data_IF_827796682706
#
_entry.id   IF_827796682706
#
_cell.length_a   1.000
_cell.length_b   1.000
_cell.length_c   1.000
_cell.angle_alpha   90.00
_cell.angle_beta   90.00
_cell.angle_gamma   90.00
#
_symmetry.space_group_name_H-M   'P 1'
#
loop_
_entity.id
_entity.type
_entity.pdbx_description
1 polymer ?
#
# COMPACT_ATOMS: atom_id res chain seq x y z
N UNK A 1 -24.89 -30.07 3.99
CA UNK A 1 -25.85 -28.86 3.30
C UNK A 1 -26.21 -27.89 4.16
N UNK A 2 -25.09 -26.81 4.36
CA UNK A 2 -26.06 -25.80 5.18
C UNK A 2 -25.50 -24.47 4.39
N UNK A 3 -26.43 -23.77 4.02
CA UNK A 3 -26.86 -22.28 3.39
C UNK A 3 -25.29 -21.11 3.48
N UNK A 4 -24.94 -20.69 2.32
CA UNK A 4 -23.76 -19.58 2.69
C UNK A 4 -25.03 -18.09 2.86
N UNK A 5 -24.35 -17.94 3.87
CA UNK A 5 -24.68 -15.89 3.64
C UNK A 5 -23.89 -15.38 2.75
N UNK A 6 -25.17 -14.81 2.25
CA UNK A 6 -24.45 -13.86 1.05
C UNK A 6 -24.76 -12.09 1.97
N UNK A 7 -23.31 -11.03 1.65
CA UNK A 7 -23.23 -10.09 2.40
C UNK A 7 -23.20 -9.35 1.06
N UNK A 8 -24.88 -8.47 1.07
CA UNK A 8 -24.91 -7.99 -0.18
C UNK A 8 -24.23 -6.40 0.83
N UNK A 9 -24.35 -5.39 0.00
CA UNK A 9 -23.90 -4.04 0.24
C UNK A 9 -25.14 -3.60 0.03
N UNK A 10 -26.08 -3.12 1.47
CA UNK A 10 -27.01 -1.80 1.27
C UNK A 10 -26.70 -0.37 1.21
N UNK A 11 -26.00 0.70 0.43
CA UNK A 11 -26.55 2.11 0.47
C UNK A 11 -27.82 1.70 0.81
N UNK A 12 -28.34 2.77 1.72
CA UNK A 12 -29.28 3.98 2.13
C UNK A 12 -29.78 4.92 1.80
N UNK A 13 -30.70 5.17 0.85
CA UNK A 13 -30.95 6.14 -0.22
C UNK A 13 -31.72 7.05 0.44
N UNK A 14 -31.99 8.02 0.65
CA UNK A 14 -33.07 8.98 0.76
C UNK A 14 -33.64 9.40 -0.50
N UNK A 15 -35.16 8.82 -0.62
CA UNK A 15 -35.67 9.51 -1.73
C UNK A 15 -35.88 11.09 -1.83
N UNK A 16 -35.85 11.62 -2.94
CA UNK A 16 -36.16 13.14 -2.89
C UNK A 16 -36.58 12.88 -4.61
N UNK A 17 -38.22 12.86 -4.25
CA UNK A 17 -38.74 13.03 -5.71
C UNK A 17 -38.63 14.35 -6.21
N UNK A 18 -38.30 14.12 -7.24
CA UNK A 18 -38.14 15.46 -8.46
C UNK A 18 -39.21 15.15 -9.72
N UNK A 19 -40.67 15.36 -9.48
CA UNK A 19 -41.16 15.02 -11.14
C UNK A 19 -40.76 15.30 -12.11
N UNK A 20 -40.73 14.38 -13.04
CA UNK A 20 -40.22 14.89 -14.52
C UNK A 20 -41.55 15.29 -15.65
N UNK A 21 -41.47 16.81 -16.33
CA UNK A 21 -42.17 16.67 -17.08
C UNK A 21 -41.09 17.03 -18.63
N UNK A 22 -41.56 16.75 -19.98
CA UNK A 22 -40.69 17.23 -20.87
C UNK A 22 -40.31 16.38 -21.53
N UNK A 23 -40.76 15.44 -22.76
CA UNK A 23 -40.29 14.91 -23.98
C UNK A 23 -39.71 15.81 -24.61
N UNK A 24 -38.77 15.36 -25.66
CA UNK A 24 -37.87 15.86 -26.29
C UNK A 24 -37.70 14.58 -27.37
N UNK A 25 -37.66 14.77 -28.83
CA UNK A 25 -37.68 13.99 -29.99
C UNK A 25 -36.27 13.80 -30.62
N UNK A 26 -36.17 12.41 -31.10
CA UNK A 26 -34.82 12.45 -31.66
C UNK A 26 -34.89 13.04 -33.12
N UNK A 27 -33.83 13.08 -33.96
CA UNK A 27 -33.68 13.26 -35.42
C UNK A 27 -31.96 12.50 -35.25
N UNK A 28 -32.18 12.01 -36.84
CA UNK A 28 -31.74 10.81 -37.42
C UNK A 28 -30.04 11.82 -37.88
N UNK A 29 -29.25 11.18 -37.88
CA UNK A 29 -27.74 11.96 -38.49
C UNK A 29 -27.59 11.75 -40.27
N UNK A 30 -26.95 12.32 -40.17
CA UNK A 30 -25.97 12.27 -41.56
C UNK A 30 -24.57 12.19 -41.58
N UNK A 31 -23.12 11.34 -41.94
CA UNK A 31 -21.74 11.44 -42.11
C UNK A 31 -21.47 12.70 -42.78
N UNK A 32 -20.35 13.36 -42.30
CA UNK A 32 -19.28 13.14 -44.18
C UNK A 32 -18.37 12.79 -44.06
N UNK A 33 -17.54 12.48 -45.15
CA UNK A 33 -16.67 12.09 -45.98
C UNK A 33 -15.40 12.21 -45.66
N UNK A 34 -14.37 10.83 -45.74
CA UNK A 34 -12.57 10.83 -45.71
C UNK A 34 -12.28 11.75 -46.92
N UNK A 35 -11.39 12.74 -46.27
CA UNK A 35 -10.72 13.25 -47.60
C UNK A 35 -9.25 12.58 -47.29
N UNK A 36 -8.45 12.04 -47.99
CA UNK A 36 -7.38 12.05 -48.38
C UNK A 36 -6.30 13.18 -48.56
N UNK A 37 -5.39 13.83 -48.08
CA UNK A 37 -4.43 14.54 -48.35
C UNK A 37 -2.51 14.26 -47.86
N UNK A 38 -2.37 13.75 -48.33
CA UNK A 38 -0.82 13.78 -48.71
C UNK A 38 -0.23 15.55 -48.49
N UNK A 39 0.81 16.12 -47.20
CA UNK A 39 1.71 16.74 -47.58
C UNK A 39 2.69 16.67 -46.48
N UNK A 40 3.55 16.45 -46.73
CA UNK A 40 5.29 17.40 -46.01
C UNK A 40 5.26 17.55 -44.62
N UNK A 41 6.36 16.96 -44.12
CA UNK A 41 7.12 17.42 -42.66
C UNK A 41 7.88 18.51 -42.82
N UNK A 42 8.23 19.14 -41.97
CA UNK A 42 9.56 20.04 -41.70
C UNK A 42 10.41 19.33 -40.76
N UNK A 43 11.54 18.97 -40.77
CA UNK A 43 12.59 19.00 -40.26
C UNK A 43 13.05 20.04 -38.94
N UNK A 44 12.93 19.72 -37.88
CA UNK A 44 14.13 20.62 -36.77
C UNK A 44 14.56 19.91 -36.48
N UNK A 45 15.79 20.12 -36.54
CA UNK A 45 16.93 19.91 -35.96
C UNK A 45 17.57 20.67 -34.62
N UNK A 46 17.50 20.80 -33.38
CA UNK A 46 16.95 21.28 -32.22
C UNK A 46 18.70 20.80 -32.17
N UNK A 47 20.15 21.83 -31.80
CA UNK A 47 21.68 21.65 -31.63
C UNK A 47 21.44 21.48 -30.12
N UNK A 48 22.40 20.61 -29.54
CA UNK A 48 22.56 20.34 -28.11
C UNK A 48 24.15 20.68 -28.34
N UNK A 49 24.06 21.74 -28.03
CA UNK A 49 25.46 22.30 -27.03
C UNK A 49 25.71 21.55 -25.78
N UNK A 50 26.64 20.20 -25.80
CA UNK A 50 27.90 19.54 -24.89
C UNK A 50 28.19 20.76 -24.34
N UNK A 51 28.40 20.68 -22.76
CA UNK A 51 29.17 21.03 -22.07
C UNK A 51 29.74 19.89 -21.17
N UNK A 52 31.54 19.92 -21.81
CA UNK A 52 32.07 18.47 -21.25
C UNK A 52 32.99 19.32 -20.43
N UNK A 53 32.78 18.81 -19.22
CA UNK A 53 33.89 18.94 -17.64
C UNK A 53 34.77 17.70 -17.49
N UNK A 54 35.46 17.30 -17.93
CA UNK A 54 36.34 16.71 -17.63
C UNK A 54 37.75 17.43 -16.86
N UNK A 55 37.86 16.38 -15.37
CA UNK A 55 39.53 16.05 -15.05
C UNK A 55 39.76 14.99 -14.86
N UNK A 56 41.21 14.53 -14.44
CA UNK A 56 42.13 13.90 -15.49
C UNK A 56 42.35 12.35 -15.17
N UNK A 57 42.97 11.57 -15.84
CA UNK A 57 43.82 10.55 -15.30
C UNK A 57 44.79 10.23 -14.84
N UNK A 58 44.74 9.49 -13.75
CA UNK A 58 46.33 8.50 -13.51
C UNK A 58 46.29 7.67 -12.38
N UNK A 59 46.33 6.87 -12.01
CA UNK A 59 47.15 6.05 -11.39
C UNK A 59 46.51 4.14 -11.50
N UNK A 60 46.90 3.78 -12.31
CA UNK A 60 46.80 2.21 -12.79
C UNK A 60 48.51 1.52 -12.04
N UNK A 61 48.56 1.29 -10.95
CA UNK A 61 49.46 0.17 -10.34
C UNK A 61 48.84 -1.06 -9.74
N UNK A 62 49.12 -1.88 -10.22
CA UNK A 62 49.32 -3.42 -10.11
C UNK A 62 49.53 -3.80 -8.28
N UNK A 63 48.78 -5.06 -7.92
CA UNK A 63 49.48 -5.27 -6.38
C UNK A 63 49.17 -6.69 -7.01
N UNK A 64 50.10 -7.89 -7.45
CA UNK A 64 50.08 -9.54 -6.72
C UNK A 64 49.96 -10.14 -5.89
N UNK A 65 49.10 -10.83 -5.95
CA UNK A 65 48.77 -11.74 -4.36
C UNK A 65 49.92 -12.46 -3.87
N UNK A 66 50.45 -12.75 -3.22
CA UNK A 66 50.30 -14.16 -2.30
C UNK A 66 49.55 -14.51 -1.18
N UNK A 67 48.69 -15.29 -1.11
CA UNK A 67 48.60 -16.84 -1.24
C UNK A 67 49.67 -17.36 0.16
N UNK A 68 48.82 -17.24 1.27
CA UNK A 68 49.46 -18.77 2.48
C UNK A 68 48.19 -19.15 3.50
N UNK A 69 47.83 -20.39 3.13
CA UNK A 69 47.00 -20.95 3.77
C UNK A 69 47.43 -21.49 5.20
N UNK A 70 47.01 -20.90 6.39
CA UNK A 70 47.32 -21.94 7.43
C UNK A 70 46.04 -21.88 8.44
N UNK A 71 45.57 -23.14 9.04
CA UNK A 71 44.71 -23.68 9.96
C UNK A 71 45.59 -24.71 10.87
N UNK A 72 45.15 -25.26 11.99
CA UNK A 72 44.23 -24.51 12.53
C UNK A 72 45.58 -24.79 14.45
N UNK A 73 45.51 -23.79 15.25
CA UNK A 73 45.51 -24.07 16.69
C UNK A 73 44.14 -23.76 18.20
N UNK A 74 43.98 -24.90 18.50
CA UNK A 74 43.21 -25.11 19.60
C UNK A 74 44.04 -24.18 21.02
N UNK A 75 43.09 -23.44 21.45
CA UNK A 75 43.30 -23.06 22.63
C UNK A 75 41.96 -22.73 23.77
N UNK A 76 41.71 -23.38 24.36
CA UNK A 76 40.70 -23.46 25.79
C UNK A 76 41.32 -23.57 26.78
N UNK A 77 41.03 -23.26 28.50
CA UNK A 77 39.92 -22.61 28.55
C UNK A 77 40.35 -21.72 29.81
N UNK A 78 39.32 -20.63 30.26
CA UNK A 78 39.46 -20.36 31.48
C UNK A 78 38.06 -19.99 31.83
N UNK A 79 38.09 -21.08 32.98
CA UNK A 79 36.97 -21.38 33.80
C UNK A 79 36.73 -20.38 35.21
N UNK A 80 36.86 -19.03 35.39
CA UNK A 80 36.88 -18.69 37.05
C UNK A 80 35.10 -18.46 37.31
N UNK A 81 35.21 -20.11 38.29
CA UNK A 81 34.37 -20.50 38.93
C UNK A 81 34.02 -19.17 40.10
N UNK A 82 32.86 -17.95 39.62
CA UNK A 82 32.40 -17.96 41.18
C UNK A 82 31.87 -18.70 41.72
N UNK A 83 31.86 -18.49 43.16
CA UNK A 83 30.66 -19.40 44.38
C UNK A 83 29.90 -18.41 44.94
N UNK A 84 28.55 -18.45 44.54
CA UNK A 84 28.00 -17.51 45.53
C UNK A 84 27.30 -18.72 46.85
N UNK A 85 27.66 -18.23 47.54
CA UNK A 85 27.24 -18.68 48.75
C UNK A 85 25.72 -18.54 49.17
N UNK A 86 25.18 -19.34 49.33
CA UNK A 86 23.47 -18.61 50.04
C UNK A 86 23.59 -18.29 51.52
N UNK A 87 23.15 -16.71 51.32
CA UNK A 87 22.81 -16.07 51.87
C UNK A 87 21.42 -16.27 52.10
N UNK A 88 20.99 -16.45 53.25
CA UNK A 88 19.27 -16.07 53.62
C UNK A 88 19.29 -14.60 53.84
N UNK A 89 17.41 -14.06 54.03
CA UNK A 89 17.49 -12.85 54.48
C UNK A 89 18.07 -11.20 53.99
N UNK A 90 16.87 -10.37 53.00
CA UNK A 90 16.26 -9.15 53.13
C UNK A 90 15.04 -9.19 52.56
N UNK A 91 14.59 -8.49 53.59
CA UNK A 91 13.09 -8.37 53.24
C UNK A 91 12.62 -7.93 51.32
N UNK A 92 11.61 -8.38 51.02
CA UNK A 92 11.00 -8.14 49.47
C UNK A 92 10.76 -5.88 50.45
N UNK A 93 11.37 -5.16 49.58
CA UNK A 93 10.64 -3.90 49.37
C UNK A 93 9.24 -3.67 48.17
N UNK A 94 8.16 -2.96 48.05
CA UNK A 94 7.59 -3.05 47.41
C UNK A 94 7.88 -2.86 45.98
N UNK A 95 7.54 -3.98 44.99
CA UNK A 95 7.60 -3.72 43.41
C UNK A 95 6.65 -2.59 43.55
N UNK A 96 7.27 -1.28 43.34
CA UNK A 96 6.76 -0.24 42.30
C UNK A 96 5.93 -0.79 41.17
N UNK A 97 4.97 -1.26 40.97
CA UNK A 97 4.28 -1.31 39.70
C UNK A 97 4.03 -0.03 38.44
N UNK A 98 5.50 0.10 37.63
CA UNK A 98 5.51 0.90 37.07
C UNK A 98 4.51 0.57 36.15
N UNK A 99 3.48 1.39 35.70
CA UNK A 99 2.79 1.47 35.09
C UNK A 99 3.23 2.05 33.22
N UNK A 100 3.46 0.92 32.44
CA UNK A 100 4.42 1.22 31.18
C UNK A 100 3.18 1.32 30.87
N UNK A 101 2.79 2.75 30.72
CA UNK A 101 1.97 3.19 29.50
C UNK A 101 2.53 2.85 28.30
N UNK A 102 1.92 2.14 27.86
CA UNK A 102 2.25 2.17 26.22
C UNK A 102 2.05 2.96 25.82
N UNK A 103 2.79 4.18 25.37
CA UNK A 103 1.88 4.98 24.67
C UNK A 103 1.89 4.90 22.76
N UNK A 104 0.72 5.08 22.75
CA UNK A 104 0.19 4.57 21.53
C UNK A 104 1.31 5.24 20.04
N UNK A 105 1.42 5.03 19.20
CA UNK A 105 1.94 5.97 18.43
C UNK A 105 0.93 6.73 17.45
N UNK A 106 1.21 8.19 17.19
CA UNK A 106 0.32 9.17 17.36
C UNK A 106 -0.95 8.41 15.93
N UNK A 107 -1.84 8.84 15.39
CA UNK A 107 -2.61 8.92 14.66
C UNK A 107 -1.74 9.83 13.35
N UNK A 108 -1.86 8.16 11.85
CA UNK A 108 -1.61 9.23 11.20
C UNK A 108 -2.92 9.18 10.11
N UNK A 109 -2.75 9.60 9.10
CA UNK A 109 -4.36 9.90 8.42
C UNK A 109 -3.23 9.94 6.95
N UNK A 110 -4.08 8.98 5.82
CA UNK A 110 -4.14 9.01 4.72
C UNK A 110 -5.49 9.39 3.74
N UNK A 111 -5.25 9.64 2.48
CA UNK A 111 -6.86 10.04 1.98
C UNK A 111 -6.50 9.25 0.15
N UNK A 112 -7.87 8.54 0.38
CA UNK A 112 -8.48 7.99 -0.61
C UNK A 112 -8.62 8.35 -1.45
N UNK A 113 -8.25 8.73 -2.78
CA UNK A 113 -8.71 9.58 -3.19
C UNK A 113 -9.16 9.14 -4.59
N UNK A 114 -9.50 7.94 -4.51
CA UNK A 114 -11.04 7.55 -5.18
C UNK A 114 -11.14 8.33 -6.68
N UNK A 115 -10.22 7.47 -7.65
CA UNK A 115 -9.59 7.90 -9.28
C UNK A 115 -10.80 7.60 -10.56
N UNK A 116 -11.95 6.99 -10.06
CA UNK A 116 -12.90 6.73 -11.10
C UNK A 116 -13.46 8.13 -11.17
N UNK A 117 -14.25 8.57 -12.29
CA UNK A 117 -15.21 9.98 -12.60
C UNK A 117 -14.58 10.87 -12.59
N UNK A 118 -13.31 10.66 -12.57
CA UNK A 118 -12.37 11.91 -12.37
C UNK A 118 -11.41 11.97 -13.82
N UNK A 119 -10.90 13.26 -14.20
CA UNK A 119 -10.00 13.41 -14.84
C UNK A 119 -8.46 13.05 -14.31
N UNK A 120 -7.48 13.28 -14.88
CA UNK A 120 -6.28 13.78 -14.13
C UNK A 120 -5.92 15.24 -13.89
N UNK A 121 -6.46 15.86 -14.18
CA UNK A 121 -6.61 17.43 -13.67
C UNK A 121 -7.33 17.30 -12.22
N UNK A 122 -8.76 16.79 -12.45
CA UNK A 122 -8.91 17.13 -11.10
C UNK A 122 -8.79 15.45 -9.85
N UNK A 123 -8.20 14.91 -10.41
CA UNK A 123 -7.61 14.16 -9.49
C UNK A 123 -6.13 13.96 -9.18
N UNK A 124 -5.58 15.20 -9.89
CA UNK A 124 -3.87 15.49 -9.28
C UNK A 124 -4.64 16.81 -8.74
N UNK A 125 -5.78 17.70 -8.68
CA UNK A 125 -5.97 18.86 -7.60
C UNK A 125 -6.27 17.69 -6.29
N UNK A 126 -6.87 17.14 -6.15
CA UNK A 126 -7.16 16.03 -4.99
C UNK A 126 -6.27 15.73 -4.62
N UNK A 127 -5.20 15.28 -4.81
CA UNK A 127 -4.03 14.38 -4.21
C UNK A 127 -2.98 15.89 -3.56
N UNK A 128 -3.14 17.11 -4.50
CA UNK A 128 -2.31 18.09 -4.12
C UNK A 128 -3.00 18.73 -2.17
N UNK A 129 -4.14 18.91 -2.77
CA UNK A 129 -4.83 19.38 -1.60
C UNK A 129 -4.81 18.53 -0.43
N UNK A 130 -4.77 17.02 -0.62
CA UNK A 130 -4.59 16.25 0.33
C UNK A 130 -2.64 16.55 0.65
N UNK A 131 -1.55 16.41 -0.01
CA UNK A 131 -0.31 16.85 0.29
C UNK A 131 -0.16 18.10 0.93
N UNK A 132 -1.05 19.45 0.85
CA UNK A 132 -1.14 20.45 1.61
C UNK A 132 -1.78 20.76 2.66
N UNK A 133 -2.66 19.66 3.07
CA UNK A 133 -3.70 19.34 3.96
C UNK A 133 -3.22 18.87 4.76
N UNK A 134 -1.18 18.11 4.73
CA UNK A 134 -0.99 17.37 5.57
C UNK A 134 -1.03 15.78 5.93
N UNK A 135 -2.08 14.96 4.96
CA UNK A 135 -1.96 13.86 4.92
C UNK A 135 -0.81 13.18 4.35
N UNK A 136 -0.40 12.26 5.03
CA UNK A 136 0.51 11.35 5.07
C UNK A 136 0.77 10.86 4.13
N UNK A 137 -0.54 10.01 3.36
CA UNK A 137 -0.46 8.92 2.11
C UNK A 137 -1.47 9.36 1.07
N UNK A 138 -1.39 9.56 -0.25
CA UNK A 138 -2.41 9.37 -0.77
C UNK A 138 -2.83 8.11 -1.54
N UNK A 139 -3.96 7.75 -1.44
CA UNK A 139 -4.49 6.21 -1.90
C UNK A 139 -5.56 5.79 -3.31
N UNK A 140 -4.77 5.11 -4.05
CA UNK A 140 -5.42 4.98 -5.10
C UNK A 140 -6.12 3.60 -5.26
N UNK A 141 -6.89 3.05 -5.86
CA UNK A 141 -6.80 1.81 -6.62
C UNK A 141 -6.68 0.96 -6.94
N UNK A 142 -7.16 -0.72 -7.26
CA UNK A 142 -6.45 -0.97 -8.85
C UNK A 142 -7.43 -1.63 -9.69
N UNK A 143 -8.32 -0.83 -9.79
CA UNK A 143 -9.25 -1.49 -10.85
C UNK A 143 -9.71 -0.60 -12.16
N UNK A 144 -9.78 -1.02 -13.21
CA UNK A 144 -9.78 -0.49 -14.68
C UNK A 144 -11.04 0.02 -15.12
N UNK A 145 -11.89 0.10 -14.22
CA UNK A 145 -13.86 0.24 -14.09
C UNK A 145 -14.09 0.94 -13.25
N UNK A 146 -15.24 1.93 -13.40
CA UNK A 146 -15.50 2.65 -11.95
C UNK A 146 -16.28 1.45 -11.51
N UNK A 147 -15.82 1.31 -9.97
CA UNK A 147 -16.28 0.85 -9.13
C UNK A 147 -18.15 1.24 -8.53
N UNK A 148 -18.45 2.43 -8.48
CA UNK A 148 -19.70 3.00 -8.19
C UNK A 148 -19.68 4.27 -8.99
N UNK A 149 -20.89 4.69 -8.99
CA UNK A 149 -21.39 5.52 -10.05
C UNK A 149 -21.81 5.23 -11.34
N UNK A 150 -21.66 6.32 -12.72
CA UNK A 150 -21.57 5.76 -13.72
C UNK A 150 -21.03 4.96 -14.05
N UNK A 151 -20.49 3.57 -14.60
CA UNK A 151 -20.25 2.66 -15.36
C UNK A 151 -19.50 2.91 -16.35
N UNK A 152 -20.12 4.12 -17.24
CA UNK A 152 -19.52 4.13 -18.16
C UNK A 152 -18.50 5.82 -18.02
N UNK A 153 -18.19 6.13 -16.63
CA UNK A 153 -17.38 7.23 -16.79
C UNK A 153 -15.93 6.80 -16.72
N UNK A 154 -14.94 7.66 -16.51
CA UNK A 154 -13.42 7.51 -16.20
C UNK A 154 -13.20 6.75 -15.48
N UNK A 155 -11.59 5.80 -15.63
CA UNK A 155 -11.25 5.04 -14.28
C UNK A 155 -9.60 5.38 -14.84
N UNK A 156 -9.26 5.87 -13.96
CA UNK A 156 -7.56 5.93 -14.36
C UNK A 156 -7.15 4.59 -13.38
N UNK A 157 -6.30 3.98 -14.55
CA UNK A 157 -4.97 2.33 -14.23
C UNK A 157 -4.62 3.12 -12.80
N UNK A 158 -4.24 2.15 -12.06
CA UNK A 158 -3.65 2.43 -10.97
C UNK A 158 -2.34 2.86 -10.28
N UNK A 159 -1.52 1.98 -11.32
CA UNK A 159 0.07 1.70 -11.60
C UNK A 159 0.68 3.39 -12.45
N UNK A 160 0.27 3.19 -13.73
CA UNK A 160 0.53 4.48 -14.18
C UNK A 160 0.27 5.48 -13.70
N UNK A 161 -0.97 5.82 -13.01
CA UNK A 161 -1.14 6.99 -12.20
C UNK A 161 -0.83 7.42 -11.20
N UNK A 162 0.22 6.37 -10.58
CA UNK A 162 0.96 6.08 -9.27
C UNK A 162 2.33 7.14 -9.65
N UNK A 163 2.48 6.20 -10.80
CA UNK A 163 3.63 7.01 -11.13
C UNK A 163 3.55 8.34 -12.01
N UNK A 164 2.47 8.82 -12.53
CA UNK A 164 2.29 10.62 -12.90
C UNK A 164 1.85 10.89 -11.68
N UNK A 165 1.60 10.65 -10.53
CA UNK A 165 1.50 11.17 -9.04
C UNK A 165 2.37 11.45 -8.59
N UNK A 166 3.60 10.26 -8.30
CA UNK A 166 4.70 10.49 -8.10
C UNK A 166 5.72 11.57 -8.40
N UNK A 167 5.55 11.88 -9.57
CA UNK A 167 6.51 12.91 -10.47
C UNK A 167 5.43 14.47 -10.07
N UNK A 168 4.45 14.49 -9.72
CA UNK A 168 3.85 15.83 -9.72
C UNK A 168 3.48 15.83 -8.37
N UNK A 169 3.65 15.59 -7.22
CA UNK A 169 3.56 15.80 -5.57
C UNK A 169 5.50 15.42 -5.09
N UNK A 170 5.11 15.89 -4.22
CA UNK A 170 6.62 16.40 -3.34
C UNK A 170 6.83 15.74 -1.71
N UNK A 171 5.93 15.49 -1.53
CA UNK A 171 6.10 14.81 0.12
C UNK A 171 5.25 13.75 0.40
N UNK A 172 3.96 14.21 -0.03
CA UNK A 172 2.82 12.79 0.44
C UNK A 172 3.31 11.53 -0.09
N UNK A 173 3.00 10.70 0.74
CA UNK A 173 3.23 9.12 0.55
C UNK A 173 1.98 8.76 -0.65
N UNK A 174 2.47 7.68 -1.21
CA UNK A 174 1.46 7.50 -3.02
C UNK A 174 1.60 5.24 -2.61
N UNK A 175 0.49 5.19 -2.93
CA UNK A 175 -0.03 4.07 -2.59
C UNK A 175 -1.43 3.14 -3.36
N UNK A 176 -1.23 2.14 -4.07
CA UNK A 176 -2.82 1.26 -4.64
C UNK A 176 -3.02 0.75 -3.31
N UNK A 177 -4.10 0.83 -2.89
CA UNK A 177 -5.23 0.64 -1.26
C UNK A 177 -6.02 -0.29 -2.00
N UNK A 178 -5.99 -1.59 -3.19
CA UNK A 178 -5.18 -2.53 -3.01
C UNK A 178 -4.57 -3.42 -4.46
N UNK A 179 -3.90 -3.65 -4.73
CA UNK A 179 -3.36 -4.31 -6.12
C UNK A 179 -3.97 -5.22 -6.02
N UNK A 180 -4.57 -5.95 -6.61
CA UNK A 180 -5.23 -7.13 -6.97
C UNK A 180 -4.19 -8.34 -7.66
N UNK A 181 -3.86 -9.52 -6.30
CA UNK A 181 -2.80 -10.26 -7.29
C UNK A 181 -2.68 -10.70 -8.51
N UNK A 182 -4.27 -10.50 -8.74
CA UNK A 182 -4.56 -11.81 -10.15
C UNK A 182 -3.99 -10.33 -11.60
N UNK A 183 -4.23 -9.25 -11.46
CA UNK A 183 -3.76 -8.47 -12.33
C UNK A 183 -2.32 -8.12 -12.85
N UNK A 184 -1.51 -8.45 -12.41
CA UNK A 184 -0.06 -8.42 -12.96
C UNK A 184 0.74 -9.49 -12.06
N UNK A 185 1.69 -10.53 -13.07
CA UNK A 185 3.00 -10.90 -12.50
C UNK A 185 3.66 -10.24 -11.39
N UNK A 186 3.75 -10.90 -10.39
CA UNK A 186 4.42 -10.16 -9.67
C UNK A 186 6.05 -9.62 -9.97
N UNK A 187 6.43 -10.31 -10.88
CA UNK A 187 8.20 -9.81 -11.03
C UNK A 187 7.33 -8.51 -12.28
N UNK A 188 6.30 -8.31 -13.01
CA UNK A 188 6.07 -6.83 -13.91
C UNK A 188 5.70 -5.72 -12.61
N UNK A 189 4.98 -6.44 -11.57
CA UNK A 189 4.77 -5.48 -10.51
C UNK A 189 5.92 -5.12 -9.55
N UNK A 190 7.15 -5.39 -9.27
CA UNK A 190 8.09 -5.43 -8.88
C UNK A 190 9.01 -4.35 -9.64
N UNK A 191 9.09 -3.98 -11.24
CA UNK A 191 9.90 -3.70 -12.21
C UNK A 191 8.90 -2.50 -11.96
N UNK A 192 7.46 -2.17 -12.02
CA UNK A 192 6.87 -0.99 -11.88
C UNK A 192 6.66 -0.14 -10.22
N UNK A 193 6.82 -1.36 -9.25
CA UNK A 193 6.97 -0.62 -8.16
C UNK A 193 8.33 0.03 -7.58
N UNK A 194 9.29 -0.53 -8.45
CA UNK A 194 11.27 0.04 -8.27
C UNK A 194 11.10 1.50 -9.24
N UNK A 195 10.33 0.82 -10.08
CA UNK A 195 9.97 2.42 -10.81
C UNK A 195 9.57 3.83 -10.04
N UNK A 196 8.00 3.64 -9.68
CA UNK A 196 7.63 4.15 -8.81
C UNK A 196 8.38 4.77 -7.63
N UNK A 197 8.64 4.16 -7.18
CA UNK A 197 10.12 4.51 -5.78
C UNK A 197 10.65 5.44 -5.95
N UNK A 198 11.63 5.16 -7.22
CA UNK A 198 12.72 6.20 -7.98
C UNK A 198 11.64 7.46 -8.40
N UNK A 199 10.64 7.39 -9.07
CA UNK A 199 10.04 8.60 -9.76
C UNK A 199 9.85 9.46 -8.42
N UNK A 200 9.24 9.02 -6.85
CA UNK A 200 8.53 9.27 -6.19
C UNK A 200 9.86 9.91 -5.06
N UNK A 201 11.04 9.29 -5.22
CA UNK A 201 12.11 9.72 -4.38
C UNK A 201 11.92 8.88 -3.08
N UNK A 202 11.18 7.98 -2.99
CA UNK A 202 11.13 6.84 -1.72
C UNK A 202 10.08 6.61 -0.68
N UNK A 203 8.93 7.59 -1.59
CA UNK A 203 7.29 7.51 -1.01
C UNK A 203 6.57 6.57 -1.71
N UNK A 204 6.78 5.83 -1.99
CA UNK A 204 5.79 4.42 -3.41
C UNK A 204 5.25 3.67 -1.54
N UNK A 205 3.98 3.27 -1.30
CA UNK A 205 4.05 2.19 -0.76
C UNK A 205 2.72 0.86 -1.74
N UNK A 206 3.33 -0.41 -1.33
CA UNK A 206 2.68 -0.84 -2.18
C UNK A 206 1.88 -1.85 -1.57
N UNK A 207 0.67 -1.90 -1.54
CA UNK A 207 -0.68 -2.17 -1.42
C UNK A 207 -1.28 -3.96 -2.43
N UNK A 208 -1.23 -4.40 -1.76
CA UNK A 208 -1.56 -5.78 -2.25
C UNK A 208 -2.97 -6.48 -1.90
N UNK A 209 -3.39 -7.26 -2.18
CA UNK A 209 -4.73 -8.60 -2.03
C UNK A 209 -4.88 -9.29 -3.27
N UNK A 210 -5.60 -10.21 -2.51
CA UNK A 210 -6.36 -11.71 -3.11
C UNK A 210 -7.31 -11.48 -4.65
N UNK A 211 -7.19 -9.94 -4.55
CA UNK A 211 -8.58 -9.80 -5.49
C UNK A 211 -9.90 -10.34 -5.01
N UNK A 212 -10.75 -9.54 -5.32
CA UNK A 212 -12.10 -9.84 -5.24
C UNK A 212 -13.03 -9.73 -6.12
N UNK A 213 -13.26 -8.74 -7.15
CA UNK A 213 -14.36 -8.12 -7.96
C UNK A 213 -14.18 -8.81 -9.72
N UNK A 214 -14.78 -9.97 -9.41
CA UNK A 214 -14.83 -10.93 -10.08
C UNK A 214 -15.91 -10.71 -11.66
N UNK A 215 -16.68 -9.96 -11.30
CA UNK A 215 -17.26 -8.98 -12.50
C UNK A 215 -16.37 -8.47 -13.36
N UNK A 216 -15.33 -7.56 -13.09
CA UNK A 216 -14.55 -7.11 -13.57
C UNK A 216 -13.63 -8.17 -14.11
N UNK A 217 -13.43 -8.64 -13.75
CA UNK A 217 -12.40 -9.96 -14.38
C UNK A 217 -12.85 -10.95 -15.14
N UNK A 218 -14.29 -11.04 -15.30
CA UNK A 218 -15.08 -11.56 -16.12
C UNK A 218 -15.25 -10.24 -17.92
N UNK A 219 -15.73 -9.03 -16.98
CA UNK A 219 -15.49 -7.97 -17.91
C UNK A 219 -14.49 -8.07 -18.91
N UNK A 220 -13.23 -8.02 -18.53
CA UNK A 220 -11.92 -7.72 -18.81
C UNK A 220 -11.23 -8.96 -19.32
N UNK A 221 -11.94 -10.47 -19.49
CA UNK A 221 -11.27 -11.89 -19.45
C UNK A 221 -10.32 -12.18 -18.54
N UNK A 222 -9.60 -11.52 -17.59
CA UNK A 222 -8.87 -12.07 -16.68
C UNK A 222 -9.35 -12.92 -15.68
N UNK A 223 -8.12 -14.16 -15.92
CA UNK A 223 -8.87 -15.04 -15.35
C UNK A 223 -8.96 -15.33 -13.70
N UNK A 224 -9.88 -15.43 -12.79
CA UNK A 224 -10.15 -15.20 -11.38
C UNK A 224 -10.18 -16.35 -10.78
N UNK A 225 -9.03 -17.07 -10.32
CA UNK A 225 -9.42 -18.52 -9.52
C UNK A 225 -9.60 -18.54 -8.39
N UNK A 226 -10.31 -19.51 -7.54
CA UNK A 226 -10.71 -19.73 -6.18
C UNK A 226 -10.04 -18.80 -4.83
N UNK A 227 -10.51 -18.58 -4.05
CA UNK A 227 -10.34 -17.76 -3.12
C UNK A 227 -8.48 -18.51 -2.51
N UNK A 228 -8.65 -19.85 -2.06
CA UNK A 228 -7.77 -20.30 -1.56
C UNK A 228 -6.58 -20.34 -2.81
N UNK A 229 -6.40 -20.18 -3.80
CA UNK A 229 -5.57 -20.42 -4.62
C UNK A 229 -5.06 -18.34 -4.84
N UNK A 230 -6.05 -17.97 -5.15
CA UNK A 230 -5.56 -16.01 -4.96
C UNK A 230 -5.21 -15.62 -3.75
N UNK A 231 -5.19 -16.08 -2.81
CA UNK A 231 -4.63 -16.16 -1.34
C UNK A 231 -2.65 -16.67 -1.35
N UNK A 232 -2.98 -17.84 -2.08
CA UNK A 232 -1.56 -18.78 -1.75
C UNK A 232 -0.88 -17.85 -3.07
N UNK A 233 -1.08 -17.65 -4.03
CA UNK A 233 -0.55 -16.62 -5.41
C UNK A 233 -0.33 -15.44 -4.13
N UNK A 234 -0.57 -14.40 -3.24
CA UNK A 234 -0.64 -12.79 -2.86
C UNK A 234 0.67 -13.79 -2.53
N UNK A 235 0.67 -14.63 -1.42
CA UNK A 235 2.27 -14.88 -0.30
C UNK A 235 3.29 -15.26 -1.35
N UNK A 236 2.73 -16.02 -2.09
CA UNK A 236 4.28 -15.96 -3.24
C UNK A 236 4.72 -14.72 -4.00
N UNK A 237 3.73 -14.18 -4.36
CA UNK A 237 3.88 -12.74 -5.18
C UNK A 237 4.71 -11.64 -3.74
N UNK A 238 4.42 -11.32 -2.68
CA UNK A 238 4.76 -11.09 -1.77
C UNK A 238 6.06 -11.31 -1.69
N UNK A 239 6.42 -12.39 -1.73
CA UNK A 239 7.58 -13.72 -1.82
C UNK A 239 8.69 -13.25 -2.36
N UNK A 240 8.44 -12.67 -3.91
CA UNK A 240 8.73 -12.85 -4.80
C UNK A 240 9.51 -11.48 -5.33
N UNK A 241 8.34 -10.52 -5.24
CA UNK A 241 8.31 -8.91 -5.06
C UNK A 241 9.97 -8.26 -4.20
N UNK A 242 9.67 -8.95 -2.90
CA UNK A 242 10.71 -8.87 -2.19
C UNK A 242 12.31 -9.59 -2.21
N UNK A 243 12.25 -10.62 -2.75
CA UNK A 243 13.39 -10.73 -3.59
C UNK A 243 13.76 -10.42 -4.45
N UNK A 244 13.08 -10.08 -5.26
CA UNK A 244 13.60 -9.66 -7.12
C UNK A 244 14.14 -7.80 -6.23
N UNK A 245 13.22 -7.52 -5.49
CA UNK A 245 13.80 -6.27 -4.74
C UNK A 245 14.99 -6.10 -3.94
N UNK A 246 15.25 -7.35 -3.13
CA UNK A 246 16.38 -7.54 -2.65
C UNK A 246 17.66 -8.25 -2.73
N UNK A 247 17.37 -8.71 -3.52
CA UNK A 247 18.78 -10.17 -4.33
C UNK A 247 19.23 -9.89 -5.60
N UNK A 248 20.79 -9.96 -5.82
CA UNK A 248 20.76 -10.37 -7.25
C UNK A 248 20.53 -11.90 -7.10
N UNK A 249 20.45 -12.53 -8.72
CA UNK A 249 19.98 -13.90 -9.06
C UNK A 249 19.54 -14.36 -8.55
N UNK A 250 18.18 -13.89 -8.05
CA UNK A 250 17.09 -14.21 -7.10
C UNK A 250 16.43 -15.62 -8.38
N UNK A 251 16.17 -16.48 -7.33
CA UNK A 251 15.71 -17.83 -7.55
C UNK A 251 14.58 -17.95 -6.54
N UNK A 252 13.42 -18.22 -7.50
CA UNK A 252 11.98 -18.93 -6.42
C UNK A 252 11.31 -19.76 -6.84
N UNK A 253 11.23 -20.94 -6.29
CA UNK A 253 9.90 -22.08 -6.70
C UNK A 253 8.79 -22.11 -5.70
N UNK A 254 7.80 -21.66 -6.17
CA UNK A 254 6.79 -21.70 -5.36
C UNK A 254 6.26 -22.74 -6.46
N UNK A 255 4.45 -22.56 -6.08
CA UNK A 255 3.26 -23.12 -7.10
C UNK A 255 2.82 -22.40 -7.90
N UNK A 256 3.19 -21.32 -7.62
CA UNK A 256 2.14 -20.28 -8.31
C UNK A 256 3.09 -19.33 -9.15
N UNK A 257 4.60 -19.30 -8.73
CA UNK A 257 5.53 -18.55 -9.50
C UNK A 257 7.17 -19.07 -9.29
N UNK A 258 7.44 -18.74 -10.48
CA UNK A 258 9.22 -19.35 -10.49
C UNK A 258 9.95 -17.96 -11.05
N UNK A 259 11.34 -18.21 -10.38
CA UNK A 259 11.84 -17.48 -11.00
C UNK A 259 13.63 -18.37 -10.70
N UNK A 260 14.32 -18.18 -12.26
CA UNK A 260 15.85 -18.41 -12.23
C UNK A 260 16.94 -17.55 -12.55
N UNK A 261 17.41 -17.20 -11.38
CA UNK A 261 18.49 -16.18 -11.18
C UNK A 261 17.90 -14.55 -11.95
N UNK A 262 16.96 -14.47 -11.33
CA UNK A 262 16.67 -12.71 -12.05
C UNK A 262 17.40 -11.61 -11.02
N UNK A 263 17.73 -10.99 -11.74
CA UNK A 263 17.97 -9.28 -11.19
C UNK A 263 17.48 -8.37 -11.79
N UNK A 264 16.98 -7.25 -10.53
CA UNK A 264 16.45 -6.03 -11.06
C UNK A 264 17.57 -4.81 -10.71
N UNK A 265 17.92 -4.10 -11.60
CA UNK A 265 18.90 -2.69 -11.41
C UNK A 265 17.86 -1.50 -12.38
N UNK A 266 17.60 -0.40 -11.27
CA UNK A 266 18.09 0.21 -10.18
C UNK A 266 17.75 -1.01 -9.15
N UNK A 267 17.86 -0.70 -7.79
CA UNK A 267 17.34 -1.31 -6.61
C UNK A 267 16.59 -0.32 -5.62
N UNK A 268 15.36 -0.18 -5.52
CA UNK A 268 14.53 0.58 -4.74
C UNK A 268 14.99 1.34 -4.18
N UNK A 269 15.03 2.95 -4.33
CA UNK A 269 15.27 4.04 -3.34
C UNK A 269 14.99 3.70 -1.52
N UNK A 270 14.06 3.12 -1.34
CA UNK A 270 13.62 2.96 -0.25
C UNK A 270 14.25 1.14 0.76
N UNK A 271 14.90 1.14 1.55
CA UNK A 271 15.62 -0.02 1.94
C UNK A 271 15.07 -0.91 3.06
N UNK A 272 14.56 -2.06 3.20
CA UNK A 272 15.40 -3.00 2.25
C UNK A 272 14.58 -2.76 0.62
N UNK A 273 13.08 -2.36 0.68
CA UNK A 273 12.65 -2.07 -0.50
C UNK A 273 10.94 -1.07 0.66
N UNK A 274 10.29 -0.54 -0.59
CA UNK A 274 9.46 0.11 -0.42
C UNK A 274 8.41 -1.10 0.76
N UNK A 275 7.52 -0.32 1.83
CA UNK A 275 6.69 -1.17 2.46
C UNK A 275 5.30 -2.23 1.93
N UNK A 276 5.28 -3.36 2.36
CA UNK A 276 4.11 -4.07 1.94
C UNK A 276 2.80 -4.01 2.68
N UNK A 277 2.14 -3.53 2.23
CA UNK A 277 0.76 -3.59 2.75
C UNK A 277 0.31 -4.12 2.31
N UNK A 278 -1.14 -5.19 3.09
CA UNK A 278 -2.06 -6.16 2.52
C UNK A 278 -3.51 -6.13 3.29
N UNK A 279 -4.05 -5.74 2.20
CA UNK A 279 -5.49 -5.43 2.30
C UNK A 279 -6.12 -7.27 2.26
N UNK A 280 -6.92 -7.13 4.02
CA UNK A 280 -6.87 -8.82 4.51
C UNK A 280 -8.18 -8.63 5.25
N UNK A 281 -9.48 -9.01 5.18
CA UNK A 281 -10.29 -9.50 6.53
C UNK A 281 -10.31 -11.23 6.53
N UNK A 282 -10.50 -11.91 6.08
CA UNK A 282 -10.26 -13.73 5.96
C UNK A 282 -9.53 -14.32 7.07
N UNK A 283 -10.30 -14.79 8.30
CA UNK A 283 -9.09 -14.75 9.14
C UNK A 283 -8.50 -16.22 9.21
N UNK A 284 -9.21 -17.33 8.04
CA UNK A 284 -8.48 -18.56 8.10
C UNK A 284 -7.23 -18.21 7.52
N UNK A 285 -7.49 -18.01 6.13
CA UNK A 285 -6.79 -17.96 4.88
C UNK A 285 -5.89 -16.78 4.75
N UNK A 286 -6.91 -15.27 4.48
CA UNK A 286 -5.43 -13.91 4.69
C UNK A 286 -5.08 -13.03 5.45
N UNK A 287 -5.20 -13.49 7.29
CA UNK A 287 -4.42 -12.73 8.17
C UNK A 287 -3.55 -13.57 8.56
N UNK A 288 -3.76 -14.71 8.61
CA UNK A 288 -2.44 -15.57 8.52
C UNK A 288 -1.19 -15.20 7.92
N UNK A 289 -1.08 -14.81 6.33
CA UNK A 289 -0.56 -14.11 5.52
C UNK A 289 -0.28 -12.78 5.96
N UNK A 290 -0.85 -12.03 6.23
CA UNK A 290 -0.99 -10.69 6.91
C UNK A 290 0.57 -10.61 8.02
N UNK A 291 0.22 -11.49 8.95
CA UNK A 291 1.08 -11.73 9.99
C UNK A 291 2.59 -12.29 9.50
N UNK A 292 2.49 -13.21 8.47
CA UNK A 292 3.79 -13.74 7.72
C UNK A 292 4.62 -12.55 7.56
N UNK A 293 3.30 -11.55 6.14
CA UNK A 293 4.55 -10.99 5.17
C UNK A 293 4.39 -9.74 4.86
N UNK A 294 3.37 -9.12 5.88
CA UNK A 294 2.82 -7.57 5.48
C UNK A 294 3.78 -6.83 6.49
N UNK A 295 3.78 -5.54 6.15
CA UNK A 295 4.68 -4.55 6.47
C UNK A 295 3.85 -3.73 7.35
N UNK A 296 2.57 -3.56 6.92
CA UNK A 296 1.70 -2.92 7.18
C UNK A 296 0.20 -3.39 6.92
N UNK A 297 -1.10 -3.59 8.02
CA UNK A 297 -2.34 -4.51 7.32
C UNK A 297 -3.54 -3.13 7.19
N UNK A 298 -4.03 -3.50 6.13
CA UNK A 298 -5.07 -2.64 5.84
C UNK A 298 -6.30 -3.54 6.25
N UNK A 299 -7.11 -3.43 7.64
CA UNK A 299 -8.36 -4.06 7.90
C UNK A 299 -9.73 -3.50 7.34
N UNK A 300 -10.80 -4.42 7.60
CA UNK A 300 -12.09 -4.17 6.95
C UNK A 300 -12.80 -4.69 8.01
N UNK A 301 -13.79 -4.34 8.57
CA UNK A 301 -14.74 -3.85 9.71
C UNK A 301 -15.09 -3.40 10.74
N UNK A 302 -15.15 -3.30 11.99
CA UNK A 302 -15.91 -2.70 12.85
C UNK A 302 -15.13 -2.86 14.09
N UNK A 303 -14.66 -1.59 15.05
CA UNK A 303 -13.43 -1.36 15.63
C UNK A 303 -13.43 -3.35 16.38
N UNK A 304 -15.09 -3.76 17.18
CA UNK A 304 -15.03 -4.23 18.04
C UNK A 304 -14.34 -6.05 17.12
N UNK A 305 -15.08 -5.67 15.55
CA UNK A 305 -14.28 -6.92 14.64
C UNK A 305 -12.89 -7.17 14.78
N UNK A 306 -12.50 -6.06 14.39
CA UNK A 306 -10.73 -5.53 14.23
C UNK A 306 -9.84 -5.71 15.66
N UNK A 307 -10.17 -5.83 16.52
CA UNK A 307 -9.56 -6.55 17.88
C UNK A 307 -9.47 -7.51 17.74
N UNK A 308 -10.56 -8.51 17.32
CA UNK A 308 -10.25 -9.60 17.57
C UNK A 308 -9.55 -10.18 16.25
N UNK A 309 -9.27 -9.92 14.94
CA UNK A 309 -8.52 -10.34 13.99
C UNK A 309 -7.49 -9.62 14.02
N UNK A 310 -7.28 -8.61 14.92
CA UNK A 310 -5.29 -8.02 14.92
C UNK A 310 -4.91 -9.47 15.99
N UNK A 311 -5.23 -9.67 16.76
CA UNK A 311 -5.00 -11.38 17.57
C UNK A 311 -4.82 -12.52 16.50
N UNK A 312 -5.24 -12.60 15.72
CA UNK A 312 -4.88 -13.88 14.52
C UNK A 312 -3.82 -13.42 13.57
N UNK A 313 -3.53 -12.24 13.40
CA UNK A 313 -2.16 -11.21 13.01
C UNK A 313 -1.36 -11.14 13.69
N UNK A 314 -1.39 -11.05 14.61
CA UNK A 314 -0.37 -11.30 16.41
C UNK A 314 0.27 -12.58 16.07
N UNK A 315 -0.66 -13.79 16.44
CA UNK A 315 -0.34 -15.09 16.08
C UNK A 315 0.58 -15.75 15.32
N UNK A 316 -0.14 -15.23 14.41
CA UNK A 316 0.49 -15.64 12.67
C UNK A 316 1.82 -14.95 12.39
N UNK A 317 2.12 -13.56 13.29
CA UNK A 317 3.42 -12.84 13.28
C UNK A 317 4.22 -13.65 14.16
N UNK A 318 3.80 -13.91 15.33
CA UNK A 318 4.80 -14.52 15.99
C UNK A 318 5.11 -15.95 15.49
N UNK A 319 4.64 -16.41 15.34
CA UNK A 319 4.75 -18.21 14.95
C UNK A 319 5.95 -17.87 13.53
N UNK A 320 5.90 -16.99 12.86
CA UNK A 320 7.05 -16.61 12.09
C UNK A 320 7.91 -15.85 12.30
N UNK A 321 8.35 -15.78 13.62
CA UNK A 321 9.27 -15.42 14.53
C UNK A 321 9.45 -13.85 13.85
N UNK A 322 8.19 -12.91 13.78
CA UNK A 322 7.92 -11.81 13.57
C UNK A 322 7.37 -11.10 15.08
N UNK A 323 7.74 -9.83 15.37
CA UNK A 323 7.37 -8.59 16.39
C UNK A 323 5.70 -8.14 15.83
N UNK A 324 4.81 -8.63 15.94
CA UNK A 324 3.94 -8.26 15.92
C UNK A 324 3.37 -6.81 16.15
N UNK A 325 4.50 -6.18 16.69
CA UNK A 325 4.24 -4.50 16.54
C UNK A 325 4.96 -3.83 15.43
N UNK A 326 5.79 -4.53 14.85
CA UNK A 326 6.58 -4.40 13.50
C UNK A 326 5.53 -4.12 12.26
N UNK A 327 4.10 -4.75 12.39
CA UNK A 327 3.10 -4.60 11.46
C UNK A 327 2.26 -3.30 11.95
N UNK A 328 1.91 -2.04 10.77
CA UNK A 328 1.32 -1.47 11.09
C UNK A 328 -0.17 -1.93 10.90
N UNK A 329 -1.18 -1.06 11.75
CA UNK A 329 -2.65 -1.45 11.58
C UNK A 329 -3.10 0.34 11.16
N UNK A 330 -3.90 -0.28 9.83
CA UNK A 330 -4.67 0.59 8.97
C UNK A 330 -5.71 0.34 8.82
N UNK A 331 -7.10 1.12 8.83
CA UNK A 331 -8.18 0.70 8.41
C UNK A 331 -8.91 1.88 7.70
N UNK A 332 -10.10 1.84 6.58
CA UNK A 332 -10.74 3.34 6.73
C UNK A 332 -11.76 4.07 7.92
N UNK A 333 -11.49 5.39 7.43
CA UNK A 333 -12.35 6.08 7.98
C UNK A 333 -13.58 6.95 7.25
N UNK A 334 -14.43 6.67 7.25
CA UNK A 334 -15.51 7.69 6.25
C UNK A 334 -15.86 8.95 7.23
N UNK A 335 -16.17 10.31 6.31
CA UNK A 335 -16.54 11.34 7.23
C UNK A 335 -17.59 11.48 6.89
N UNK A 336 -18.83 10.61 6.36
CA UNK A 336 -20.37 10.55 6.21
C UNK A 336 -21.30 10.60 7.46
N UNK A 337 -20.68 10.63 8.57
CA UNK A 337 -21.27 10.80 9.75
C UNK A 337 -21.10 11.84 10.58
N UNK A 338 -21.83 12.52 11.08
CA UNK A 338 -21.67 13.87 11.94
C UNK A 338 -20.45 13.91 13.09
N UNK A 339 -20.13 14.71 13.20
CA UNK A 339 -18.55 15.27 13.89
C UNK A 339 -18.16 14.57 15.11
N UNK A 340 -19.65 14.38 15.68
CA UNK A 340 -19.70 13.74 17.14
C UNK A 340 -19.08 12.11 16.90
N UNK A 341 -19.76 11.09 15.99
CA UNK A 341 -19.73 9.75 15.41
C UNK A 341 -18.36 9.91 15.16
N UNK A 342 -17.81 10.45 14.07
CA UNK A 342 -16.41 10.52 13.68
C UNK A 342 -15.47 10.25 15.01
N UNK A 343 -15.52 11.62 15.62
CA UNK A 343 -14.60 11.49 16.90
C UNK A 343 -14.47 9.80 17.54
N UNK A 344 -15.90 9.28 17.98
CA UNK A 344 -15.80 8.24 18.74
C UNK A 344 -15.35 7.04 18.09
N UNK A 345 -15.46 7.43 16.54
CA UNK A 345 -14.84 6.08 15.60
C UNK A 345 -13.18 6.05 15.29
N UNK A 346 -12.77 7.09 15.86
CA UNK A 346 -11.52 7.31 15.55
C UNK A 346 -10.88 7.13 17.45
N UNK A 347 -11.63 7.37 18.43
CA UNK A 347 -11.50 6.79 19.55
C UNK A 347 -11.62 5.08 19.69
N UNK A 348 -12.30 4.53 19.18
CA UNK A 348 -12.43 3.05 19.40
C UNK A 348 -11.46 2.32 18.34
N UNK A 349 -11.02 3.02 16.91
CA UNK A 349 -10.14 2.43 16.10
C UNK A 349 -8.56 2.67 17.21
N UNK A 350 -8.33 3.78 17.70
CA UNK A 350 -6.89 3.89 18.35
C UNK A 350 -6.93 3.09 19.58
N UNK A 351 -8.40 2.96 20.20
CA UNK A 351 -7.96 1.98 21.37
C UNK A 351 -7.90 0.16 20.92
N UNK A 352 -8.56 -0.24 19.11
CA UNK A 352 -8.66 -1.59 18.98
C UNK A 352 -6.66 -1.63 18.28
N UNK A 353 -5.88 -0.12 18.74
CA UNK A 353 -4.00 -0.43 18.31
C UNK A 353 -4.28 -0.14 16.98
N UNK A 354 -5.33 0.59 16.14
CA UNK A 354 -5.23 1.16 14.99
C UNK A 354 -4.59 2.32 14.61
N UNK A 355 -3.41 2.76 14.17
CA UNK A 355 -2.58 3.76 14.17
C UNK A 355 -2.39 4.56 12.41
N UNK A 356 -3.31 4.17 11.50
CA UNK A 356 -3.46 5.05 10.47
C UNK A 356 -4.98 4.81 9.71
N UNK A 357 -5.12 5.36 9.63
CA UNK A 357 -6.51 5.87 9.12
C UNK A 357 -6.16 6.29 7.84
N UNK A 358 -6.89 5.76 6.89
CA UNK A 358 -7.33 6.09 5.12
C UNK A 358 -8.43 6.93 5.33
N UNK A 359 -9.01 8.06 4.90
CA UNK A 359 -9.72 8.94 5.39
C UNK A 359 -10.71 8.79 3.56
N UNK A 360 -11.65 8.06 3.60
CA UNK A 360 -11.97 7.99 2.16
C UNK A 360 -12.75 9.59 1.80
N UNK A 361 -12.97 9.69 0.60
CA UNK A 361 -12.85 11.15 0.14
C UNK A 361 -14.61 10.85 0.04
N UNK A 362 -15.04 11.95 0.59
CA UNK A 362 -16.73 12.30 1.19
C UNK A 362 -16.99 12.22 -0.15
N UNK A 363 -18.38 11.53 -0.34
CA UNK A 363 -19.64 11.60 -1.11
C UNK A 363 -20.38 13.08 -1.29
N UNK A 364 -20.28 13.47 -0.26
CA UNK A 364 -20.82 15.19 0.12
C UNK A 364 -20.01 15.70 -0.59
N UNK A 365 -18.68 15.75 -1.21
CA UNK A 365 -17.91 16.74 -2.01
C UNK A 365 -16.77 16.96 -1.23
N UNK A 366 -15.80 18.27 -1.29
CA UNK A 366 -14.52 18.33 -1.26
C UNK A 366 -15.03 19.58 0.43
N UNK A 367 -16.04 20.01 -0.04
CA UNK A 367 -16.16 21.04 1.46
C UNK A 367 -16.51 20.18 2.94
N UNK A 368 -16.74 19.33 2.70
CA UNK A 368 -16.88 17.99 3.71
C UNK A 368 -15.31 17.74 4.33
N UNK A 369 -14.97 17.42 3.75
CA UNK A 369 -13.16 17.16 3.90
C UNK A 369 -12.76 18.78 4.33
N UNK A 370 -12.53 19.82 3.89
CA UNK A 370 -11.91 21.12 3.86
C UNK A 370 -12.59 21.25 5.44
N UNK A 371 -13.85 20.96 6.01
CA UNK A 371 -14.37 21.36 7.26
C UNK A 371 -13.54 19.80 8.33
N UNK A 372 -13.55 18.67 7.86
CA UNK A 372 -12.98 17.88 8.50
C UNK A 372 -11.22 18.20 8.95
N UNK A 373 -10.45 18.63 8.51
CA UNK A 373 -9.04 19.22 8.00
C UNK A 373 -9.39 20.49 8.81
N UNK A 374 -9.82 21.18 9.42
CA UNK A 374 -10.15 22.38 9.89
C UNK A 374 -10.55 21.88 11.06
N UNK A 375 -11.82 21.57 11.67
CA UNK A 375 -12.42 21.17 12.86
C UNK A 375 -11.71 20.05 13.70
N UNK A 376 -11.50 18.56 12.85
CA UNK A 376 -11.39 17.37 13.44
C UNK A 376 -10.16 16.83 13.22
N UNK A 377 -9.16 17.14 11.85
CA UNK A 377 -8.23 16.37 12.45
C UNK A 377 -6.71 17.14 13.09
N UNK A 378 -6.99 18.45 13.44
CA UNK A 378 -5.92 19.05 14.50
C UNK A 378 -6.03 18.16 15.63
N UNK A 379 -7.58 17.71 16.03
CA UNK A 379 -7.67 16.96 17.37
C UNK A 379 -7.35 16.00 17.16
N UNK A 380 -7.27 15.62 16.05
CA UNK A 380 -6.39 14.05 15.79
C UNK A 380 -5.25 13.70 16.63
N UNK A 381 -4.84 14.78 15.80
CA UNK A 381 -3.05 15.34 16.13
C UNK A 381 -2.56 15.68 16.87
N UNK A 382 -3.39 16.36 17.64
CA UNK A 382 -2.78 17.29 19.41
C UNK A 382 -2.47 15.89 20.50
N UNK A 383 -2.77 14.55 19.60
CA UNK A 383 -3.15 13.13 20.90
C UNK A 383 -1.83 12.76 20.59
N UNK A 384 -0.70 13.37 21.34
CA UNK A 384 0.72 12.52 21.60
C UNK A 384 1.13 12.46 22.87
#
# INVERSE_FOLDING_TARGET
>A
MAPFAEFSWHPVWATVELAAAGTIEVPTTPRPRVIAGTMAAPNRRVNIRGCFIAPPSDCLRSAVWPGVALHPRRRKPDQRLVKIGASTDTPAGPISQGLYTCRMPPIRLGLDVSQHQLTWEELLERVRFGEQAGFEGAWVFDHFTPLYGDRKGPCLEGWTLLAGLAAATSRIRLGALVTGVTYRHPSVLAAEAITVDHVSGGRLEIGMGAAWHQAEHAELGIPFPPVRERAERLEEAVQVMRTLMTRDGASFKGRHYHLDRATYRPRPVQKPHPPIWIGASGEQLMLPIVGRQADAWHAFGSADSLERKSRVVDEAARQAGRDPASIVRSTSLSLSQPWDRVRRQVDALERAGFSYLVVSWPSEGRGRLEEFVEKVKPEIAARV
#
